data_IF_835257651097
#
_entry.id   IF_835257651097
#
_cell.length_a   1.000
_cell.length_b   1.000
_cell.length_c   1.000
_cell.angle_alpha   90.00
_cell.angle_beta   90.00
_cell.angle_gamma   90.00
#
_symmetry.space_group_name_H-M   'P 1'
#
loop_
_entity.id
_entity.type
_entity.pdbx_description
1 polymer ?
#
# COMPACT_ATOMS: atom_id res chain seq x y z
N UNK A 1 6.51 0.67 -9.85
CA UNK A 1 7.39 0.43 -8.37
C UNK A 1 8.41 -0.46 -8.86
N UNK A 2 9.40 0.13 -8.20
CA UNK A 2 10.65 -1.26 -8.13
C UNK A 2 9.87 -2.13 -7.53
N UNK A 3 11.35 -3.47 -8.17
CA UNK A 3 11.04 -4.93 -7.09
C UNK A 3 12.52 -4.73 -5.99
N UNK A 4 11.86 -4.89 -4.98
CA UNK A 4 13.01 -5.42 -4.06
C UNK A 4 13.57 -6.65 -4.23
N UNK A 5 13.32 -7.79 -4.03
CA UNK A 5 13.62 -8.47 -4.31
C UNK A 5 11.97 -9.84 -5.39
N UNK A 6 12.56 -10.45 -5.82
CA UNK A 6 11.85 -11.33 -6.61
C UNK A 6 12.32 -13.15 -6.29
N UNK A 7 11.58 -14.04 -5.76
CA UNK A 7 12.03 -15.58 -5.67
C UNK A 7 10.84 -15.95 -4.37
N UNK A 8 11.77 -16.97 -3.74
CA UNK A 8 10.04 -18.34 -3.16
C UNK A 8 10.37 -17.09 -1.65
N UNK A 9 9.52 -16.51 -0.81
CA UNK A 9 9.23 -15.91 0.45
C UNK A 9 10.75 -16.62 1.62
N UNK A 10 11.42 -15.85 1.62
CA UNK A 10 12.81 -16.15 2.81
C UNK A 10 12.42 -14.80 3.97
N UNK A 11 11.95 -15.02 5.29
CA UNK A 11 12.33 -13.91 6.46
C UNK A 11 13.19 -13.29 6.11
N UNK A 12 14.40 -13.90 6.44
CA UNK A 12 15.70 -13.02 6.64
C UNK A 12 16.34 -12.40 5.59
N UNK A 13 16.13 -12.67 3.88
CA UNK A 13 16.07 -11.80 3.43
C UNK A 13 15.54 -10.58 3.33
N UNK A 14 13.81 -10.96 3.48
CA UNK A 14 13.46 -9.70 3.75
C UNK A 14 13.63 -8.72 4.72
N UNK A 15 13.71 -9.28 5.96
CA UNK A 15 14.36 -8.20 6.96
C UNK A 15 15.56 -7.68 6.21
N UNK A 16 16.87 -8.17 5.74
CA UNK A 16 17.69 -7.89 5.24
C UNK A 16 17.60 -6.62 4.21
N UNK A 17 16.45 -6.57 3.48
CA UNK A 17 15.65 -4.94 2.34
C UNK A 17 15.58 -4.01 4.22
N UNK A 18 14.56 -4.61 5.09
CA UNK A 18 14.20 -3.32 5.81
C UNK A 18 15.59 -2.87 6.29
N UNK A 19 16.96 -3.19 6.33
CA UNK A 19 17.82 -2.63 6.82
C UNK A 19 18.58 -1.15 5.66
N UNK A 20 18.29 -2.03 4.65
CA UNK A 20 18.52 -1.32 3.46
C UNK A 20 17.57 -0.14 3.45
N UNK A 21 16.80 0.29 3.48
CA UNK A 21 15.47 1.23 3.34
C UNK A 21 15.37 2.71 4.08
N UNK A 22 15.61 3.43 3.23
CA UNK A 22 15.81 4.91 4.09
C UNK A 22 14.26 5.33 4.56
N UNK A 23 13.73 4.65 5.66
CA UNK A 23 12.22 5.01 6.30
C UNK A 23 11.88 6.97 6.57
N UNK A 24 13.02 7.49 6.30
CA UNK A 24 12.36 8.99 5.80
C UNK A 24 11.64 9.26 4.93
N UNK A 25 11.80 8.43 3.67
CA UNK A 25 11.55 8.46 2.22
C UNK A 25 10.44 7.38 1.86
N UNK A 26 10.81 6.50 2.47
CA UNK A 26 9.75 5.00 2.39
C UNK A 26 8.93 4.54 3.65
N UNK A 27 7.91 4.39 3.58
CA UNK A 27 7.04 4.02 4.13
C UNK A 27 7.16 2.18 4.68
N UNK A 28 7.66 1.39 3.99
CA UNK A 28 7.81 -0.07 3.86
C UNK A 28 7.84 -0.73 2.53
N UNK A 29 6.98 -1.52 2.40
CA UNK A 29 6.96 -2.50 1.34
C UNK A 29 5.81 -3.73 1.50
N UNK A 30 5.18 -3.77 0.35
CA UNK A 30 4.25 -4.81 0.07
C UNK A 30 4.83 -6.20 -0.48
N UNK A 31 4.76 -7.43 0.00
CA UNK A 31 4.73 -8.53 -0.51
C UNK A 31 3.57 -9.36 -1.40
N UNK A 32 3.13 -9.95 -2.16
CA UNK A 32 2.70 -10.53 -2.85
C UNK A 32 3.14 -11.80 -4.13
N UNK A 33 2.07 -12.65 -4.19
CA UNK A 33 2.61 -13.87 -5.53
C UNK A 33 2.54 -12.91 -6.18
N UNK A 34 3.96 -13.54 -7.45
CA UNK A 34 3.83 -12.88 -8.63
C UNK A 34 3.04 -13.23 -9.64
N UNK A 35 2.26 -14.06 -9.37
CA UNK A 35 1.07 -14.25 -10.13
C UNK A 35 -0.55 -13.23 -9.73
N UNK A 36 -1.26 -13.55 -10.47
CA UNK A 36 -2.63 -12.61 -10.33
C UNK A 36 -3.41 -13.64 -9.05
N UNK A 37 -4.37 -12.53 -8.35
CA UNK A 37 -5.00 -13.73 -7.26
C UNK A 37 -6.75 -12.81 -7.32
N UNK A 38 -7.66 -13.73 -7.03
CA UNK A 38 -8.73 -12.98 -6.96
C UNK A 38 -9.06 -12.41 -6.01
N UNK A 39 -9.51 -10.72 -6.32
CA UNK A 39 -9.86 -10.25 -5.29
C UNK A 39 -10.48 -10.40 -3.90
N UNK A 40 -11.21 -11.21 -3.93
CA UNK A 40 -11.89 -12.37 -2.55
C UNK A 40 -10.60 -13.16 -1.50
N UNK A 41 -9.30 -13.58 -2.21
CA UNK A 41 -8.41 -13.97 -1.18
C UNK A 41 -7.16 -12.96 -1.19
N UNK A 42 -7.48 -11.56 -1.68
CA UNK A 42 -6.23 -10.42 -0.95
C UNK A 42 -5.82 -10.41 -0.19
N UNK A 43 -6.94 -10.79 1.37
CA UNK A 43 -6.01 -11.34 2.60
C UNK A 43 -4.89 -12.19 2.76
N UNK A 44 -4.87 -12.77 2.02
CA UNK A 44 -4.21 -14.74 1.79
C UNK A 44 -2.87 -14.32 1.03
N UNK A 45 -2.89 -13.23 0.12
CA UNK A 45 -1.96 -13.25 -1.14
C UNK A 45 -1.14 -11.84 -1.01
N UNK A 46 -1.50 -10.92 0.12
CA UNK A 46 -0.77 -9.34 -0.01
C UNK A 46 -0.34 -9.80 1.84
N UNK A 47 0.69 -9.13 1.77
CA UNK A 47 1.15 -8.79 3.17
C UNK A 47 1.83 -7.42 3.20
N UNK A 48 2.16 -6.16 3.79
CA UNK A 48 2.72 -5.06 4.09
C UNK A 48 3.25 -4.69 5.51
N UNK A 49 4.54 -4.81 4.85
CA UNK A 49 5.25 -4.06 6.57
C UNK A 49 5.29 -2.62 5.93
N UNK A 50 5.11 -1.68 7.48
CA UNK A 50 5.18 -0.15 7.57
C UNK A 50 6.20 0.01 8.92
N UNK A 51 7.22 0.56 8.53
CA UNK A 51 8.16 1.14 9.18
C UNK A 51 7.29 1.78 10.90
N UNK A 52 7.98 1.47 11.79
CA UNK A 52 7.52 1.88 13.49
C UNK A 52 7.09 3.72 13.56
N UNK A 53 5.88 3.66 14.27
CA UNK A 53 5.80 5.75 14.05
C UNK A 53 4.97 6.01 12.57
N UNK A 54 4.41 5.58 11.77
CA UNK A 54 3.41 5.67 10.59
C UNK A 54 2.06 5.71 11.76
N UNK A 55 1.65 7.10 11.18
CA UNK A 55 0.59 7.23 11.67
C UNK A 55 0.21 6.51 13.10
N UNK A 56 -0.02 7.27 13.87
CA UNK A 56 -0.09 6.51 15.93
C UNK A 56 -1.77 6.54 16.10
N UNK A 57 -2.46 7.89 15.11
CA UNK A 57 -3.85 8.37 15.44
C UNK A 57 -4.69 7.25 14.90
N UNK A 58 -5.59 7.14 15.97
CA UNK A 58 -6.72 5.93 15.77
C UNK A 58 -7.58 6.72 15.05
N UNK A 59 -7.62 7.66 14.69
CA UNK A 59 -8.96 8.43 14.11
C UNK A 59 -8.67 8.34 12.76
N UNK A 60 -9.64 7.96 12.23
CA UNK A 60 -9.92 7.71 10.38
C UNK A 60 -9.56 8.88 9.88
N UNK A 61 -8.97 9.03 9.29
CA UNK A 61 -8.29 10.51 8.30
C UNK A 61 -9.59 11.42 8.16
N UNK A 62 -10.47 10.25 7.14
CA UNK A 62 -11.71 11.09 6.99
C UNK A 62 -13.17 11.50 7.79
N UNK A 63 -12.56 11.15 9.16
CA UNK A 63 -13.30 11.97 10.58
C UNK A 63 -12.61 13.22 10.33
N UNK A 64 -11.25 13.66 10.42
CA UNK A 64 -10.41 14.90 10.60
C UNK A 64 -10.72 15.95 9.95
N UNK A 65 -11.51 15.82 8.63
CA UNK A 65 -11.08 16.93 7.84
C UNK A 65 -12.40 16.44 6.91
N UNK A 66 -13.23 17.42 6.30
CA UNK A 66 -14.35 17.07 5.19
C UNK A 66 -13.83 16.69 3.90
N UNK A 67 -13.84 15.62 3.23
CA UNK A 67 -13.79 15.20 2.47
C UNK A 67 -13.88 16.15 0.84
N UNK A 68 -12.94 16.91 0.08
CA UNK A 68 -13.24 17.91 -0.64
C UNK A 68 -13.32 17.16 -2.02
N UNK A 69 -14.40 17.08 -3.18
CA UNK A 69 -14.15 15.90 -4.35
C UNK A 69 -12.63 16.88 -5.25
N UNK A 70 -12.39 15.60 -5.99
CA UNK A 70 -11.21 16.40 -6.67
C UNK A 70 -11.56 17.07 -8.27
N UNK A 71 -12.91 17.00 -8.12
CA UNK A 71 -13.19 17.37 -9.76
C UNK A 71 -12.77 16.76 -11.01
N UNK A 72 -12.29 15.39 -10.90
CA UNK A 72 -11.72 15.22 -12.12
C UNK A 72 -12.89 14.14 -13.30
N UNK A 73 -13.79 14.12 -12.77
CA UNK A 73 -14.95 13.83 -14.13
C UNK A 73 -14.92 14.51 -14.83
N UNK A 74 -15.21 14.74 -16.14
CA UNK A 74 -15.64 15.10 -17.12
C UNK A 74 -17.03 15.22 -17.26
N UNK A 75 -17.09 16.71 -17.21
CA UNK A 75 -19.05 16.42 -17.06
C UNK A 75 -19.49 15.66 -18.67
N UNK A 76 -20.42 14.34 -18.46
CA UNK A 76 -20.81 14.11 -19.41
C UNK A 76 -22.06 15.04 -19.20
N UNK A 77 -22.21 15.72 -20.27
CA UNK A 77 -23.76 16.69 -20.51
C UNK A 77 -25.09 15.52 -19.98
N UNK A 78 -26.12 16.07 -19.38
CA UNK A 78 -27.01 15.33 -19.42
C UNK A 78 -27.81 15.09 -20.42
N UNK A 79 -27.49 13.99 -21.52
CA UNK A 79 -28.32 13.29 -22.79
C UNK A 79 -29.34 12.34 -21.98
N UNK A 80 -30.80 12.70 -22.38
CA UNK A 80 -31.65 12.14 -22.03
C UNK A 80 -32.17 11.69 -20.29
#
# INVERSE_FOLDING_TARGET
>A
CPVLYEGIYDYDKVRELEKKMDFDKQEGYVIRTRDGFHYKDFRRYVAKYVRTGHVQTTQHWMRGQAVVPNKLKPEVGSGF
#
